data_IF_279958188277
#
_entry.id   IF_279958188277
#
_cell.length_a   1.000
_cell.length_b   1.000
_cell.length_c   1.000
_cell.angle_alpha   90.00
_cell.angle_beta   90.00
_cell.angle_gamma   90.00
#
_symmetry.space_group_name_H-M   'P 1'
#
loop_
_entity.id
_entity.type
_entity.pdbx_description
1 polymer ?
#
# COMPACT_ATOMS: atom_id res chain seq x y z
N UNK A 1 4.79 12.73 -17.71
CA UNK A 1 6.32 12.47 -16.96
C UNK A 1 6.97 13.40 -16.02
N UNK A 2 7.23 12.13 -15.06
CA UNK A 2 7.94 12.65 -13.25
C UNK A 2 8.62 13.65 -13.82
N UNK A 3 8.75 14.89 -13.51
CA UNK A 3 9.44 16.18 -13.45
C UNK A 3 10.91 15.92 -12.51
N UNK A 4 11.99 15.40 -12.53
CA UNK A 4 12.54 14.90 -11.43
C UNK A 4 13.26 15.67 -10.61
N UNK A 5 13.18 17.07 -11.51
CA UNK A 5 13.27 18.28 -9.97
C UNK A 5 12.13 18.39 -9.16
N UNK A 6 11.33 17.77 -9.47
CA UNK A 6 9.75 18.22 -8.26
C UNK A 6 10.17 16.93 -7.11
N UNK A 7 10.45 15.55 -7.58
CA UNK A 7 10.07 14.47 -7.21
C UNK A 7 11.94 14.42 -6.58
N UNK A 8 12.63 14.68 -6.45
CA UNK A 8 14.30 14.85 -5.88
C UNK A 8 14.31 14.23 -4.60
N UNK A 9 13.58 14.89 -3.89
CA UNK A 9 13.21 14.78 -2.08
C UNK A 9 12.44 13.37 -1.49
N UNK A 10 11.77 12.88 -2.76
CA UNK A 10 11.59 11.52 -2.42
C UNK A 10 11.89 10.36 -2.94
N UNK A 11 12.63 10.72 -4.33
CA UNK A 11 13.41 9.76 -5.45
C UNK A 11 14.48 9.38 -4.57
N UNK A 12 15.49 10.39 -4.07
CA UNK A 12 16.54 9.93 -3.20
C UNK A 12 16.57 9.13 -2.39
N UNK A 13 15.69 9.79 -1.35
CA UNK A 13 15.78 8.61 0.21
C UNK A 13 14.82 7.40 -0.30
N UNK A 14 14.12 7.31 -1.36
CA UNK A 14 13.73 5.55 -1.84
C UNK A 14 15.04 4.60 -2.37
N UNK A 15 15.50 5.57 -3.10
CA UNK A 15 16.61 4.92 -4.08
C UNK A 15 17.74 4.60 -2.94
N UNK A 16 18.25 5.26 -1.98
CA UNK A 16 19.21 5.31 -0.64
C UNK A 16 18.59 3.65 0.11
N UNK A 17 16.98 3.72 0.50
CA UNK A 17 16.06 2.95 0.52
C UNK A 17 16.26 1.33 0.21
N UNK A 18 16.14 1.51 -0.83
CA UNK A 18 16.00 0.33 -1.92
C UNK A 18 17.58 -0.01 -2.05
N UNK A 19 18.68 0.58 -2.16
CA UNK A 19 19.91 0.00 -2.08
C UNK A 19 19.97 -0.81 -0.79
N UNK A 20 19.97 0.30 0.52
CA UNK A 20 20.11 -0.57 1.80
C UNK A 20 19.30 -2.06 1.74
N UNK A 21 18.10 -2.20 1.15
CA UNK A 21 17.11 -2.94 1.64
C UNK A 21 17.82 -4.03 0.54
N UNK A 22 18.46 -4.10 -0.58
CA UNK A 22 19.03 -4.73 -1.33
C UNK A 22 20.50 -5.28 -0.80
N UNK A 23 21.05 -4.44 -0.69
CA UNK A 23 22.46 -5.02 0.48
C UNK A 23 21.76 -5.96 1.79
N UNK A 24 20.87 -5.43 2.07
CA UNK A 24 20.58 -6.14 3.62
C UNK A 24 19.94 -7.32 3.30
N UNK A 25 18.57 -7.51 2.37
CA UNK A 25 18.54 -8.93 1.79
C UNK A 25 19.21 -9.88 1.21
N UNK A 26 20.69 -9.56 0.36
CA UNK A 26 21.79 -10.35 0.37
C UNK A 26 22.10 -10.71 1.52
N UNK A 27 22.57 -9.99 2.81
CA UNK A 27 23.25 -10.34 3.80
C UNK A 27 22.86 -11.47 4.19
N UNK A 28 21.06 -11.05 4.52
CA UNK A 28 20.52 -11.41 5.71
C UNK A 28 19.74 -12.99 4.81
N UNK A 29 19.82 -13.36 3.52
CA UNK A 29 20.12 -14.59 3.09
C UNK A 29 21.08 -15.58 3.44
N UNK A 30 22.20 -15.23 3.72
CA UNK A 30 23.40 -16.06 4.46
C UNK A 30 23.42 -15.81 6.10
N UNK A 31 22.30 -14.86 6.83
CA UNK A 31 23.02 -14.67 8.30
C UNK A 31 21.19 -14.72 8.97
N UNK A 32 20.27 -15.17 8.36
CA UNK A 32 19.03 -14.73 8.81
C UNK A 32 18.59 -15.57 9.89
N UNK A 33 19.61 -16.74 10.13
CA UNK A 33 18.92 -16.95 12.12
C UNK A 33 19.59 -16.33 12.44
N UNK A 34 20.70 -16.40 12.82
CA UNK A 34 22.20 -15.74 13.39
C UNK A 34 21.66 -14.51 13.98
N UNK A 35 20.91 -13.48 13.05
CA UNK A 35 20.38 -12.33 13.29
C UNK A 35 19.06 -12.59 13.90
N UNK A 36 18.24 -13.22 13.53
CA UNK A 36 17.25 -13.80 14.41
C UNK A 36 17.21 -13.68 15.79
N UNK A 37 18.38 -14.56 16.14
CA UNK A 37 18.98 -15.14 17.48
C UNK A 37 18.89 -13.89 18.15
N UNK A 38 20.30 -12.92 17.54
CA UNK A 38 20.76 -11.61 18.04
C UNK A 38 19.69 -10.41 18.35
N UNK A 39 18.69 -10.41 17.35
CA UNK A 39 17.60 -9.54 17.57
C UNK A 39 16.33 -10.31 18.63
N UNK A 40 16.05 -11.32 18.64
CA UNK A 40 14.98 -11.74 19.75
C UNK A 40 15.45 -11.59 20.91
N UNK A 41 17.12 -11.29 21.51
CA UNK A 41 17.14 -10.79 22.76
C UNK A 41 16.35 -10.05 23.06
N UNK A 42 16.19 -8.99 22.40
CA UNK A 42 15.47 -7.25 22.59
C UNK A 42 14.15 -7.54 23.37
N UNK A 43 13.45 -9.06 23.24
CA UNK A 43 12.30 -9.22 23.80
C UNK A 43 12.25 -9.40 25.34
N UNK A 44 13.76 -9.47 25.86
CA UNK A 44 14.04 -9.31 27.63
C UNK A 44 13.35 -8.31 27.95
N UNK A 45 13.26 -7.52 27.49
CA UNK A 45 12.94 -5.60 28.08
C UNK A 45 11.92 -5.41 27.30
N UNK A 46 11.11 -5.10 29.20
CA UNK A 46 9.51 -4.75 29.23
C UNK A 46 8.96 -3.79 27.75
N UNK A 47 10.07 -2.64 28.30
CA UNK A 47 10.18 -1.88 27.37
C UNK A 47 9.92 -2.09 25.63
N UNK A 48 10.64 -2.31 25.55
CA UNK A 48 10.97 -3.42 23.76
C UNK A 48 9.92 -4.59 23.57
N UNK A 49 9.29 -4.90 24.71
CA UNK A 49 7.98 -6.08 24.41
C UNK A 49 6.57 -5.06 23.66
N UNK A 50 6.56 -3.67 25.00
CA UNK A 50 5.77 -2.21 24.39
C UNK A 50 5.98 -1.83 23.11
N UNK A 51 7.11 -1.56 22.44
CA UNK A 51 6.98 -1.25 21.54
C UNK A 51 6.98 -1.93 20.15
N UNK A 52 7.52 -3.54 20.47
CA UNK A 52 7.13 -4.08 19.30
C UNK A 52 5.47 -4.73 19.43
N UNK A 53 4.73 -4.71 20.54
CA UNK A 53 3.80 -4.70 20.33
C UNK A 53 2.30 -3.67 19.56
N UNK A 54 3.03 -2.39 20.11
CA UNK A 54 2.52 -0.81 19.57
C UNK A 54 2.90 -1.03 17.78
N UNK A 55 4.07 -2.01 17.06
CA UNK A 55 4.09 -1.69 16.23
C UNK A 55 3.02 -2.72 14.96
N UNK A 56 3.58 -4.10 15.74
CA UNK A 56 2.40 -5.45 15.53
C UNK A 56 0.68 -4.75 14.71
N UNK A 57 0.52 -3.96 15.92
CA UNK A 57 -1.25 -3.47 15.95
C UNK A 57 -1.30 -2.39 15.00
N UNK A 58 -0.54 -1.28 15.14
CA UNK A 58 -0.48 -0.36 14.09
C UNK A 58 -0.26 -0.79 12.60
N UNK A 59 0.93 -1.91 12.66
CA UNK A 59 0.89 -2.47 10.94
C UNK A 59 0.11 -3.11 10.67
N UNK A 60 -0.79 -4.15 11.35
CA UNK A 60 -2.09 -4.73 10.89
C UNK A 60 -3.05 -3.49 10.68
N UNK A 61 -3.38 -2.28 11.17
CA UNK A 61 -4.42 -0.99 10.96
C UNK A 61 -4.02 -0.17 9.35
N UNK A 62 -2.41 0.09 9.98
CA UNK A 62 -2.13 1.14 8.84
C UNK A 62 -2.17 1.78 7.40
N UNK A 63 -2.97 0.12 6.53
CA UNK A 63 -3.11 0.47 5.20
C UNK A 63 -4.12 0.71 5.09
N UNK A 64 -5.47 0.62 6.46
CA UNK A 64 -6.80 1.22 5.83
C UNK A 64 -6.57 2.70 5.87
N UNK A 65 -5.88 3.12 6.50
CA UNK A 65 -5.83 4.94 6.74
C UNK A 65 -5.54 5.14 4.75
N UNK A 66 -4.57 4.85 4.34
CA UNK A 66 -4.34 5.29 2.54
C UNK A 66 -5.88 4.83 1.87
N UNK A 67 -6.45 3.65 2.04
CA UNK A 67 -7.82 3.34 1.29
C UNK A 67 -8.76 4.22 1.20
N UNK A 68 -8.99 5.13 3.22
CA UNK A 68 -10.17 6.35 3.36
C UNK A 68 -9.56 7.13 2.80
N UNK A 69 -8.48 7.33 2.51
CA UNK A 69 -8.14 8.71 1.87
C UNK A 69 -8.53 8.70 0.32
N UNK A 70 -7.82 7.57 -0.31
CA UNK A 70 -8.67 7.34 -1.46
C UNK A 70 -9.84 7.15 -1.85
N UNK A 71 -10.87 6.88 -0.75
CA UNK A 71 -12.01 6.44 -1.13
C UNK A 71 -12.92 8.15 -0.50
N UNK A 72 -12.43 8.84 0.71
CA UNK A 72 -12.98 10.28 0.42
C UNK A 72 -12.71 10.64 -0.53
N UNK A 73 -11.47 11.11 -1.37
CA UNK A 73 -11.19 11.83 -1.94
C UNK A 73 -12.15 11.43 -3.36
N UNK A 74 -12.33 10.37 -4.05
CA UNK A 74 -13.44 9.49 -4.64
C UNK A 74 -14.56 10.18 -4.22
N UNK A 75 -15.42 10.21 -2.92
CA UNK A 75 -16.57 10.71 -2.34
C UNK A 75 -16.69 12.16 -2.84
N UNK A 76 -15.47 13.27 -2.35
CA UNK A 76 -15.68 14.43 -2.58
C UNK A 76 -15.79 15.27 -4.25
N UNK A 77 -15.16 13.91 -5.01
CA UNK A 77 -14.44 14.37 -6.54
C UNK A 77 -16.14 13.99 -7.11
N UNK A 78 -16.76 12.68 -6.50
CA UNK A 78 -18.70 12.47 -7.23
C UNK A 78 -19.30 13.58 -6.80
N UNK A 79 -19.24 14.44 -5.19
CA UNK A 79 -20.17 15.17 -5.04
C UNK A 79 -20.03 16.28 -5.72
N UNK A 80 -18.55 17.11 -5.87
CA UNK A 80 -18.73 18.24 -6.65
C UNK A 80 -18.83 18.16 -7.97
N UNK A 81 -18.38 17.34 -8.43
CA UNK A 81 -18.80 16.75 -10.07
C UNK A 81 -20.35 17.00 -10.42
N UNK A 82 -21.14 16.03 -9.09
CA UNK A 82 -22.54 15.77 -9.51
C UNK A 82 -22.81 17.23 -8.96
N UNK A 83 -22.53 18.08 -8.16
CA UNK A 83 -22.97 19.56 -8.23
C UNK A 83 -23.21 20.32 -8.90
N UNK A 84 -22.63 20.26 -9.77
CA UNK A 84 -22.37 21.15 -11.10
C UNK A 84 -23.02 20.88 -12.17
N UNK A 85 -23.89 20.45 -12.33
CA UNK A 85 -25.08 19.68 -13.16
C UNK A 85 -26.65 20.51 -12.75
N UNK A 86 -27.21 21.00 -13.58
CA UNK A 86 -28.26 21.87 -13.54
C UNK A 86 -29.18 20.99 -13.10
N UNK A 87 -29.79 21.61 -11.45
CA UNK A 87 -31.03 20.90 -11.07
C UNK A 87 -30.73 19.39 -10.41
N UNK A 88 -29.35 19.00 -9.31
CA UNK A 88 -28.71 18.11 -8.81
C UNK A 88 -29.25 17.87 -7.71
N UNK A 89 -29.74 16.86 -7.36
CA UNK A 89 -29.75 16.15 -6.24
C UNK A 89 -29.31 16.64 -4.91
N UNK A 90 -27.80 16.55 -5.68
CA UNK A 90 -26.75 17.09 -4.43
C UNK A 90 -26.35 18.44 -3.99
N UNK A 91 -26.98 19.34 -4.81
CA UNK A 91 -27.07 20.67 -4.83
C UNK A 91 -27.87 20.97 -3.34
N UNK A 92 -29.02 20.20 -3.86
CA UNK A 92 -30.19 20.66 -2.80
C UNK A 92 -29.93 20.16 -1.34
N UNK A 93 -29.19 18.93 -1.56
CA UNK A 93 -29.14 18.01 -0.23
C UNK A 93 -27.40 17.98 -0.03
N UNK A 94 -27.29 19.54 -0.03
CA UNK A 94 -25.46 19.40 -0.02
C UNK A 94 -24.71 18.71 1.42
N UNK A 95 -25.75 18.83 2.33
CA UNK A 95 -25.31 17.85 3.96
C UNK A 95 -25.38 16.42 3.99
N UNK A 96 -25.75 15.72 3.00
CA UNK A 96 -25.78 14.39 2.90
C UNK A 96 -24.31 13.49 2.63
N UNK A 97 -23.89 14.47 2.54
CA UNK A 97 -21.55 14.14 2.45
C UNK A 97 -21.71 13.52 4.23
N UNK A 98 -22.30 14.28 5.13
CA UNK A 98 -21.84 14.08 6.49
C UNK A 98 -21.93 13.07 6.95
N UNK A 99 -23.59 12.62 6.27
CA UNK A 99 -24.35 10.86 6.81
C UNK A 99 -23.28 9.82 6.03
N UNK A 100 -22.55 10.14 4.83
CA UNK A 100 -21.46 9.19 4.27
C UNK A 100 -20.29 9.15 5.52
N UNK A 101 -20.01 10.30 5.63
CA UNK A 101 -18.50 10.52 6.14
C UNK A 101 -19.11 9.85 8.18
N UNK A 102 -20.66 9.97 8.54
CA UNK A 102 -20.60 9.64 9.92
C UNK A 102 -21.10 7.97 9.75
N UNK A 103 -21.52 7.23 8.60
CA UNK A 103 -21.58 5.63 8.54
C UNK A 103 -20.24 5.52 8.52
N UNK A 104 -19.39 6.00 8.06
CA UNK A 104 -17.96 5.08 7.99
C UNK A 104 -17.44 5.24 9.43
N UNK A 105 -17.36 6.59 9.75
CA UNK A 105 -16.67 6.60 11.69
C UNK A 105 -17.59 5.58 12.32
N UNK A 106 -18.93 5.18 12.35
CA UNK A 106 -19.68 4.41 13.34
C UNK A 106 -19.35 3.10 12.65
N UNK A 107 -18.88 2.33 11.51
CA UNK A 107 -18.54 1.40 11.43
C UNK A 107 -17.43 0.86 11.46
N UNK A 108 -16.19 1.96 11.15
CA UNK A 108 -14.95 1.70 11.80
C UNK A 108 -14.77 1.98 13.50
N UNK A 109 -15.79 2.74 14.16
CA UNK A 109 -15.40 2.79 15.23
C UNK A 109 -16.11 1.50 16.44
N UNK A 110 -17.16 0.79 15.56
CA UNK A 110 -18.11 -0.23 15.82
C UNK A 110 -16.96 -1.78 15.52
N UNK A 111 -16.43 -1.50 14.06
CA UNK A 111 -15.16 -2.76 14.30
C UNK A 111 -14.37 -2.83 15.28
N UNK A 112 -13.28 -0.98 15.43
CA UNK A 112 -12.76 -1.38 16.61
C UNK A 112 -13.02 -1.54 17.97
N UNK A 113 -13.85 -1.03 18.49
CA UNK A 113 -14.31 -1.41 19.74
C UNK A 113 -14.84 -2.75 19.92
N UNK A 114 -15.06 -3.80 18.89
CA UNK A 114 -15.59 -5.10 18.77
C UNK A 114 -14.04 -5.71 19.00
N UNK A 115 -13.04 -5.24 18.26
CA UNK A 115 -11.83 -5.83 18.41
C UNK A 115 -11.15 -5.44 19.51
N UNK A 116 -11.38 -4.18 20.26
CA UNK A 116 -11.10 -3.95 21.56
C UNK A 116 -11.32 -5.22 22.57
N UNK A 117 -13.05 -5.19 22.56
CA UNK A 117 -13.79 -6.07 22.97
C UNK A 117 -13.25 -7.32 23.10
N UNK A 118 -13.23 -8.00 21.92
CA UNK A 118 -12.30 -9.60 22.11
C UNK A 118 -11.22 -10.00 22.45
N UNK A 119 -10.29 -8.90 22.72
CA UNK A 119 -9.14 -8.84 22.57
C UNK A 119 -8.79 -9.42 24.55
N UNK A 120 -9.85 -9.11 25.24
CA UNK A 120 -9.89 -9.65 26.50
C UNK A 120 -10.12 -11.30 26.54
N UNK A 121 -10.63 -11.75 25.84
CA UNK A 121 -11.27 -13.06 26.09
C UNK A 121 -10.51 -13.68 24.52
N UNK A 122 -9.47 -13.16 23.99
CA UNK A 122 -8.54 -14.37 23.18
C UNK A 122 -7.35 -15.27 24.12
N UNK A 123 -7.67 -16.75 23.94
CA UNK A 123 -7.11 -17.32 24.33
C UNK A 123 -6.26 -18.11 23.12
N UNK A 124 -5.10 -17.90 23.08
CA UNK A 124 -3.87 -18.17 22.29
C UNK A 124 -3.13 -19.59 22.38
N UNK A 125 -3.70 -20.72 23.43
CA UNK A 125 -3.28 -21.75 24.03
C UNK A 125 -2.96 -22.15 25.29
N UNK A 126 -2.36 -20.56 25.71
CA UNK A 126 -2.17 -20.28 27.04
C UNK A 126 -2.60 -19.86 28.32
N UNK A 127 -3.98 -19.81 27.71
CA UNK A 127 -5.08 -19.01 28.76
C UNK A 127 -5.49 -17.90 28.28
N UNK A 128 -6.93 -17.30 28.73
CA UNK A 128 -7.10 -16.07 28.54
C UNK A 128 -6.74 -14.87 29.20
N UNK A 129 -6.11 -13.84 28.27
CA UNK A 129 -5.39 -12.62 29.13
C UNK A 129 -3.86 -12.70 28.45
N UNK A 130 -3.35 -13.55 28.15
CA UNK A 130 -1.72 -14.33 27.96
C UNK A 130 -1.38 -13.64 25.55
N UNK A 131 -0.70 -13.08 25.41
CA UNK A 131 -0.97 -12.78 24.53
C UNK A 131 1.11 -13.80 24.43
N UNK A 132 0.74 -15.02 23.42
CA UNK A 132 1.93 -15.58 23.11
C UNK A 132 2.94 -15.28 22.15
N UNK A 133 2.75 -14.98 21.21
CA UNK A 133 3.43 -13.87 20.18
C UNK A 133 4.46 -13.01 21.34
N UNK A 134 4.50 -12.24 21.90
CA UNK A 134 5.31 -11.36 22.78
C UNK A 134 5.45 -11.76 24.32
N UNK A 135 4.71 -13.08 24.85
CA UNK A 135 5.47 -13.62 26.20
C UNK A 135 4.88 -12.52 26.93
N UNK A 136 3.65 -12.17 26.91
CA UNK A 136 3.46 -11.13 28.05
C UNK A 136 1.70 -10.91 28.11
N UNK A 137 1.12 -9.92 29.12
CA UNK A 137 -0.11 -9.92 28.66
C UNK A 137 -0.68 -9.09 27.97
N UNK A 138 -2.25 -9.47 27.79
CA UNK A 138 -3.15 -9.01 26.60
C UNK A 138 -3.35 -7.25 26.90
N UNK A 139 -2.93 -6.79 27.88
CA UNK A 139 -2.83 -5.52 28.62
C UNK A 139 -2.00 -4.37 28.18
N UNK A 140 -0.93 -4.76 27.04
CA UNK A 140 -0.06 -4.17 26.36
C UNK A 140 -0.77 -4.65 24.66
N UNK A 141 -1.40 -5.31 24.98
CA UNK A 141 -2.28 -4.85 23.10
C UNK A 141 -2.71 -4.04 23.09
N UNK A 142 -4.04 -4.22 24.38
CA UNK A 142 -4.76 -3.22 24.99
C UNK A 142 -4.53 -2.05 24.41
N UNK A 143 -3.84 -1.38 25.70
CA UNK A 143 -3.05 -0.19 25.49
C UNK A 143 -2.50 0.44 24.13
N UNK A 144 -1.68 -0.83 23.47
CA UNK A 144 -1.09 -0.15 22.19
C UNK A 144 -2.46 -0.28 21.28
N UNK A 145 -3.63 -0.78 20.97
CA UNK A 145 -4.97 -0.40 19.95
C UNK A 145 -5.47 0.16 20.06
N UNK A 146 -5.49 0.91 21.56
CA UNK A 146 -5.91 2.23 21.91
C UNK A 146 -5.11 3.56 21.77
N UNK A 147 -4.33 3.40 21.48
CA UNK A 147 -2.78 4.37 21.07
C UNK A 147 -3.45 4.13 19.30
N UNK A 148 -2.85 3.24 19.02
CA UNK A 148 -3.63 2.96 17.53
C UNK A 148 -4.99 3.82 16.78
N UNK A 149 -5.85 3.61 17.67
CA UNK A 149 -7.40 4.21 17.35
C UNK A 149 -7.85 5.35 18.04
N UNK A 150 -6.70 6.10 19.03
CA UNK A 150 -7.10 7.41 18.56
C UNK A 150 -5.74 8.17 17.66
N UNK A 151 -4.74 7.59 17.23
CA UNK A 151 -3.95 8.21 16.34
C UNK A 151 -4.80 8.07 14.51
N UNK A 152 -5.57 7.01 14.21
CA UNK A 152 -6.26 6.66 13.25
C UNK A 152 -7.27 7.75 13.06
N UNK A 153 -8.06 7.87 14.39
CA UNK A 153 -9.67 8.71 14.70
C UNK A 153 -8.62 10.04 13.84
N UNK A 154 -7.73 10.49 14.47
CA UNK A 154 -7.03 11.66 14.47
C UNK A 154 -6.47 12.25 12.78
N UNK A 155 -6.54 11.26 12.29
CA UNK A 155 -5.72 11.33 10.71
C UNK A 155 -6.81 11.05 10.05
N UNK A 156 -8.20 10.66 9.98
CA UNK A 156 -9.64 10.89 9.75
C UNK A 156 -10.21 11.79 9.91
N UNK A 157 -10.30 12.32 10.99
CA UNK A 157 -10.73 13.87 10.99
C UNK A 157 -9.86 14.67 10.33
N UNK A 158 -8.50 14.35 10.45
CA UNK A 158 -7.54 15.62 9.80
C UNK A 158 -8.02 15.54 8.23
N UNK A 159 -7.92 14.29 7.63
CA UNK A 159 -8.28 13.86 6.02
C UNK A 159 -9.73 14.58 6.07
N UNK A 160 -11.00 14.04 6.75
CA UNK A 160 -12.00 14.72 6.27
C UNK A 160 -12.16 16.55 6.43
N UNK A 161 -11.17 17.27 7.50
CA UNK A 161 -11.37 18.37 8.01
C UNK A 161 -10.49 19.14 6.44
N UNK A 162 -9.17 18.42 5.70
CA UNK A 162 -8.73 19.24 4.84
C UNK A 162 -9.41 19.00 3.50
N UNK A 163 -9.96 17.96 2.99
CA UNK A 163 -10.56 17.44 1.97
C UNK A 163 -12.37 18.36 1.60
N UNK A 164 -13.18 18.28 2.95
CA UNK A 164 -14.38 19.22 3.14
C UNK A 164 -14.15 20.73 3.10
N UNK A 165 -13.29 21.12 3.99
CA UNK A 165 -13.29 22.51 4.18
C UNK A 165 -12.09 22.91 2.97
N UNK A 166 -10.87 22.64 2.91
CA UNK A 166 -10.13 23.45 2.20
C UNK A 166 -10.01 22.95 0.07
N UNK A 167 -10.13 21.51 0.35
CA UNK A 167 -10.01 20.98 -1.00
C UNK A 167 -11.24 20.91 -2.22
N UNK A 168 -13.16 20.63 -1.28
CA UNK A 168 -14.05 20.17 -1.75
C UNK A 168 -14.58 21.60 -2.29
N UNK A 169 -14.24 23.17 -2.02
CA UNK A 169 -14.72 24.25 -2.38
C UNK A 169 -14.76 24.71 -3.69
N UNK A 170 -13.88 23.91 -4.82
CA UNK A 170 -14.16 23.92 -6.35
C UNK A 170 -14.72 22.22 -6.52
N UNK A 171 -14.33 22.52 -8.22
CA UNK A 171 -13.78 21.12 -8.90
C UNK A 171 -12.49 20.97 -8.78
N UNK A 172 -11.71 21.11 -7.90
CA UNK A 172 -10.42 21.06 -7.56
C UNK A 172 -9.82 20.03 -7.92
N UNK A 173 -10.52 18.75 -7.02
CA UNK A 173 -10.13 17.53 -6.92
C UNK A 173 -10.37 16.59 -8.06
N UNK A 174 -11.51 17.35 -8.78
CA UNK A 174 -11.42 16.50 -10.23
C UNK A 174 -10.67 17.46 -11.12
N UNK A 175 -10.67 18.30 -11.51
CA UNK A 175 -9.64 19.39 -12.44
C UNK A 175 -8.38 19.19 -11.88
N UNK A 176 -7.82 18.75 -11.32
CA UNK A 176 -6.27 18.56 -10.99
C UNK A 176 -5.90 16.66 -10.86
N UNK A 177 -7.32 16.00 -11.13
CA UNK A 177 -7.09 15.05 -11.41
C UNK A 177 -6.36 13.89 -10.45
N UNK A 178 -7.07 13.69 -8.78
CA UNK A 178 -6.64 13.90 -7.94
C UNK A 178 -7.49 12.44 -7.47
N UNK A 179 -8.78 11.90 -8.18
CA UNK A 179 -9.28 10.82 -8.54
C UNK A 179 -8.32 9.56 -9.18
N UNK A 180 -7.64 9.81 -10.02
CA UNK A 180 -6.71 9.10 -10.30
C UNK A 180 -5.54 8.57 -9.50
N UNK A 181 -5.18 9.80 -8.59
CA UNK A 181 -3.95 9.71 -7.67
C UNK A 181 -4.64 8.63 -6.12
N UNK A 182 -6.03 8.56 -6.05
CA UNK A 182 -6.85 7.67 -5.29
C UNK A 182 -6.76 6.03 -5.95
N UNK A 183 -7.35 5.80 -7.67
CA UNK A 183 -6.76 4.56 -8.10
C UNK A 183 -5.62 4.17 -8.52
N UNK A 184 -4.03 5.12 -8.08
CA UNK A 184 -2.98 4.28 -8.02
C UNK A 184 -3.24 4.14 -6.33
N UNK A 185 -3.63 4.94 -5.15
CA UNK A 185 -3.30 4.28 -3.82
C UNK A 185 -3.92 2.87 -4.08
N UNK A 186 -5.10 2.22 -4.46
CA UNK A 186 -6.04 1.60 -4.46
C UNK A 186 -5.23 0.40 -5.44
N UNK A 187 -5.08 0.51 -6.46
CA UNK A 187 -4.35 -0.51 -7.44
C UNK A 187 -3.21 -0.86 -7.14
N UNK A 188 -2.23 -0.18 -5.95
CA UNK A 188 -0.81 -0.44 -5.60
C UNK A 188 -1.63 -1.12 -4.28
N UNK A 189 -2.26 -1.03 -3.49
CA UNK A 189 -2.74 -2.42 -2.08
C UNK A 189 -3.31 -3.41 -2.65
N UNK A 190 -3.96 -3.51 -3.65
CA UNK A 190 -4.47 -4.78 -4.58
C UNK A 190 -3.55 -5.45 -4.70
N UNK A 191 -3.02 -5.09 -5.85
CA UNK A 191 -1.82 -5.66 -6.51
C UNK A 191 -0.56 -6.10 -5.79
N UNK A 192 -0.45 -5.42 -4.56
CA UNK A 192 0.68 -5.95 -3.95
C UNK A 192 -0.08 -7.10 -2.53
N UNK A 193 -0.70 -6.72 -2.25
CA UNK A 193 -1.47 -7.72 -1.08
C UNK A 193 -1.81 -8.87 -2.22
N UNK A 194 -2.53 -8.75 -3.62
CA UNK A 194 -2.48 -10.04 -4.04
C UNK A 194 -1.15 -10.82 -4.40
N UNK A 195 -0.33 -10.32 -4.93
CA UNK A 195 1.76 -10.52 -4.53
C UNK A 195 1.89 -11.54 -3.58
N UNK A 196 1.89 -10.69 -2.06
CA UNK A 196 2.15 -11.24 -1.48
C UNK A 196 1.08 -12.08 -0.59
N UNK A 197 0.18 -12.45 -1.29
CA UNK A 197 -0.77 -13.49 -0.59
C UNK A 197 -0.45 -14.82 -1.70
N UNK A 198 -0.02 -14.57 -2.75
CA UNK A 198 0.50 -15.76 -3.50
C UNK A 198 1.71 -16.07 -2.89
N UNK A 199 2.55 -15.02 -3.07
CA UNK A 199 4.59 -15.56 -2.54
C UNK A 199 4.11 -16.02 -1.22
N UNK A 200 3.52 -15.31 0.10
CA UNK A 200 2.98 -16.28 1.18
C UNK A 200 2.81 -17.86 1.18
N UNK A 201 1.63 -17.87 0.47
CA UNK A 201 0.77 -18.95 0.27
C UNK A 201 2.06 -20.50 -0.57
N UNK A 202 3.13 -19.74 -1.16
CA UNK A 202 3.93 -19.99 -2.10
C UNK A 202 5.06 -21.18 -1.35
N UNK A 203 5.57 -20.47 -0.58
CA UNK A 203 6.74 -20.63 0.16
C UNK A 203 6.64 -20.99 1.52
N UNK A 204 5.36 -20.93 1.97
CA UNK A 204 4.55 -20.89 3.57
C UNK A 204 5.84 -21.55 4.54
N UNK A 205 6.54 -19.99 4.95
CA UNK A 205 7.62 -20.11 5.47
C UNK A 205 7.23 -20.02 6.96
N UNK A 206 7.83 -20.57 7.93
CA UNK A 206 7.47 -20.69 9.29
C UNK A 206 8.25 -19.50 9.99
N UNK A 207 7.34 -18.65 10.90
CA UNK A 207 7.84 -17.71 11.96
C UNK A 207 9.48 -18.25 12.77
N UNK A 208 10.09 -17.69 12.84
CA UNK A 208 11.24 -17.84 13.99
C UNK A 208 10.94 -18.49 15.62
N UNK A 209 9.84 -17.43 15.99
CA UNK A 209 9.31 -18.24 17.47
C UNK A 209 8.58 -19.59 17.07
N UNK A 210 8.25 -19.86 15.83
CA UNK A 210 7.57 -20.93 15.27
C UNK A 210 8.37 -22.53 15.56
N UNK A 211 9.72 -22.33 15.62
CA UNK A 211 10.97 -23.07 14.90
C UNK A 211 10.70 -23.75 16.61
N UNK A 212 10.69 -24.95 16.76
CA UNK A 212 10.51 -26.09 17.91
C UNK A 212 11.38 -25.56 18.91
N UNK A 213 12.69 -25.75 18.60
CA UNK A 213 14.20 -25.57 19.25
C UNK A 213 14.00 -24.19 20.05
N UNK A 214 13.67 -22.79 19.48
CA UNK A 214 13.23 -21.73 19.82
C UNK A 214 12.06 -21.74 20.85
N UNK A 215 10.90 -22.41 20.67
CA UNK A 215 9.68 -22.63 20.95
C UNK A 215 9.84 -23.16 22.88
N UNK A 216 10.66 -24.54 22.42
CA UNK A 216 10.78 -25.14 23.98
C UNK A 216 12.50 -24.62 24.82
N UNK A 217 13.06 -24.01 24.09
CA UNK A 217 14.21 -22.93 25.09
C UNK A 217 14.15 -22.14 25.60
N UNK A 218 13.88 -20.54 24.13
CA UNK A 218 13.91 -19.59 24.57
C UNK A 218 12.25 -19.26 24.83
N UNK A 219 11.28 -18.93 24.46
CA UNK A 219 9.85 -18.51 25.05
C UNK A 219 9.58 -19.62 26.15
N UNK A 220 10.06 -21.08 26.08
CA UNK A 220 9.78 -21.36 27.42
C UNK A 220 10.37 -20.71 28.76
N UNK A 221 11.55 -20.60 28.09
CA UNK A 221 12.22 -19.86 29.50
C UNK A 221 11.77 -18.17 30.01
N UNK A 222 11.72 -17.61 28.75
CA UNK A 222 11.01 -16.56 29.01
C UNK A 222 9.47 -15.97 30.04
N UNK A 223 8.57 -17.42 29.48
CA UNK A 223 7.44 -17.42 30.11
C UNK A 223 7.52 -17.89 31.43
N UNK A 224 8.55 -18.73 31.72
CA UNK A 224 8.60 -19.21 33.29
C UNK A 224 9.18 -17.92 33.82
N UNK A 225 10.47 -17.25 33.64
CA UNK A 225 10.57 -16.00 33.84
C UNK A 225 9.13 -14.72 34.50
N UNK A 226 8.89 -14.56 33.45
CA UNK A 226 7.56 -13.73 33.48
C UNK A 226 6.29 -14.26 34.48
N UNK A 227 6.68 -15.77 34.92
CA UNK A 227 5.40 -15.82 36.05
C UNK A 227 4.57 -16.74 35.35
N UNK A 228 4.17 -16.54 33.74
CA UNK A 228 3.07 -16.88 33.37
C UNK A 228 3.11 -18.04 32.79
N UNK A 229 4.08 -19.04 32.73
CA UNK A 229 4.34 -20.81 33.19
C UNK A 229 4.90 -20.56 34.69
N UNK A 230 4.25 -21.82 34.93
CA UNK A 230 4.92 -23.10 36.68
C UNK A 230 5.05 -24.10 35.87
N UNK A 231 6.80 -24.06 36.33
CA UNK A 231 7.29 -25.52 35.98
C UNK A 231 6.51 -26.27 36.87
N UNK A 232 6.17 -26.07 38.43
CA UNK A 232 5.97 -27.26 39.32
C UNK A 232 4.55 -27.45 38.79
N UNK A 233 3.62 -26.77 38.00
CA UNK A 233 2.23 -27.20 38.11
C UNK A 233 2.07 -27.96 36.34
N UNK A 234 1.32 -28.99 36.69
CA UNK A 234 2.11 -30.16 35.52
C UNK A 234 0.72 -29.56 34.33
N UNK A 235 -0.41 -29.06 35.19
CA UNK A 235 -1.46 -28.37 34.13
C UNK A 235 -1.04 -26.66 33.31
N UNK A 236 0.08 -26.17 34.00
CA UNK A 236 0.69 -24.99 32.98
C UNK A 236 1.24 -25.49 32.63
N UNK A 237 2.11 -26.37 32.69
CA UNK A 237 2.99 -27.33 31.56
C UNK A 237 2.11 -28.05 30.49
N UNK A 238 1.12 -28.86 30.30
CA UNK A 238 0.61 -29.19 29.69
C UNK A 238 -0.22 -28.43 28.76
N UNK A 239 -0.87 -27.10 29.15
CA UNK A 239 -1.06 -25.93 28.14
C UNK A 239 -0.33 -25.23 27.75
N UNK A 240 1.08 -25.18 27.79
CA UNK A 240 2.21 -24.66 26.92
C UNK A 240 2.44 -26.02 25.45
N UNK A 241 2.59 -27.12 25.96
CA UNK A 241 2.26 -28.42 24.90
C UNK A 241 1.30 -28.52 24.05
N UNK A 242 0.40 -28.61 24.78
CA UNK A 242 -1.08 -28.48 24.08
C UNK A 242 -1.37 -27.89 22.77
N UNK A 243 -0.73 -26.20 23.03
CA UNK A 243 -0.45 -25.43 21.95
C UNK A 243 0.55 -25.73 20.94
N UNK A 244 1.58 -26.28 21.02
CA UNK A 244 2.19 -26.99 20.30
C UNK A 244 1.12 -28.27 19.11
N UNK A 245 0.56 -29.10 20.14
CA UNK A 245 -0.06 -30.50 19.73
C UNK A 245 -1.21 -30.11 18.44
N UNK A 246 -1.83 -28.68 19.15
CA UNK A 246 -2.89 -28.30 17.89
C UNK A 246 -2.12 -27.56 16.79
N UNK A 247 -1.26 -27.68 16.76
CA UNK A 247 -0.43 -26.75 15.34
C UNK A 247 -0.65 -25.81 15.64
N UNK A 248 -0.82 -24.88 16.43
CA UNK A 248 -1.19 -23.14 17.13
C UNK A 248 0.60 -22.35 17.18
N UNK A 249 1.65 -23.20 18.27
CA UNK A 249 3.06 -22.92 17.89
C UNK A 249 4.04 -23.63 17.89
N UNK A 250 5.00 -23.55 17.59
CA UNK A 250 6.47 -24.51 18.27
C UNK A 250 6.60 -25.55 16.76
N UNK A 251 6.01 -25.59 16.18
CA UNK A 251 5.61 -26.82 15.31
C UNK A 251 6.75 -26.94 13.63
N UNK A 252 7.50 -25.81 13.59
CA UNK A 252 8.78 -25.88 12.99
C UNK A 252 9.61 -26.45 13.25
N UNK A 253 10.14 -28.11 12.86
CA UNK A 253 11.06 -28.69 13.45
C UNK A 253 12.29 -28.23 12.88
N UNK A 254 12.38 -27.37 11.85
CA UNK A 254 13.86 -26.59 10.98
C UNK A 254 13.71 -25.35 10.85
N UNK A 255 14.75 -24.32 10.74
CA UNK A 255 14.75 -23.65 10.03
C UNK A 255 14.41 -23.77 8.68
N UNK A 256 13.20 -22.52 7.98
CA UNK A 256 13.57 -23.14 6.30
C UNK A 256 14.32 -21.16 5.59
N UNK A 257 15.08 -21.55 4.63
CA UNK A 257 15.26 -20.42 3.65
C UNK A 257 14.40 -19.86 3.05
N UNK A 258 14.04 -18.33 2.74
CA UNK A 258 13.09 -17.64 1.91
C UNK A 258 12.50 -17.93 1.11
N UNK A 259 14.28 -18.71 0.15
CA UNK A 259 14.10 -19.50 -1.33
C UNK A 259 13.50 -20.76 -1.31
N UNK A 260 13.25 -21.39 -0.19
CA UNK A 260 12.67 -22.97 -0.37
C UNK A 260 11.46 -23.05 0.15
N UNK A 261 10.91 -23.77 -0.06
CA UNK A 261 9.18 -23.93 -0.69
C UNK A 261 9.23 -25.03 0.29
N UNK A 262 8.21 -24.85 1.63
CA UNK A 262 7.97 -25.65 2.72
C UNK A 262 7.06 -26.82 2.11
N UNK A 263 7.80 -27.97 1.88
CA UNK A 263 7.04 -28.92 1.26
C UNK A 263 7.13 -28.78 0.07
N UNK A 264 5.70 -29.29 -1.02
CA UNK A 264 5.65 -29.60 -2.26
C UNK A 264 4.37 -28.19 -2.61
N UNK A 265 4.63 -27.87 -3.71
CA UNK A 265 3.98 -26.34 -4.01
C UNK A 265 2.51 -26.91 -4.11
N UNK A 266 2.67 -28.19 -5.26
CA UNK A 266 1.44 -28.49 -5.14
C UNK A 266 0.49 -29.16 -4.38
N UNK A 267 0.75 -29.83 -3.51
CA UNK A 267 0.24 -30.27 -2.56
C UNK A 267 -0.55 -29.33 -1.51
N UNK A 268 0.65 -28.35 -1.22
CA UNK A 268 0.08 -27.14 -0.44
C UNK A 268 -1.11 -25.89 -1.09
N UNK A 269 -1.62 -26.19 -2.43
CA UNK A 269 -2.37 -25.54 -2.84
C UNK A 269 -3.55 -25.98 -2.11
N UNK A 270 -3.70 -26.82 -1.36
CA UNK A 270 -5.44 -27.00 -0.46
C UNK A 270 -5.50 -26.42 0.65
N UNK A 271 -4.04 -26.26 0.78
CA UNK A 271 -4.08 -25.10 2.13
C UNK A 271 -4.56 -23.45 1.94
N UNK A 272 -4.33 -23.21 0.86
CA UNK A 272 -4.59 -21.45 0.42
C UNK A 272 -6.41 -21.24 0.52
N UNK A 273 -6.85 -22.01 0.69
CA UNK A 273 -8.31 -22.00 0.80
C UNK A 273 -8.92 -22.22 2.47
N UNK A 274 -9.49 -21.51 3.24
CA UNK A 274 -9.75 -21.99 4.44
C UNK A 274 -10.95 -23.36 4.00
N UNK A 275 -10.54 -24.01 4.96
CA UNK A 275 -11.77 -25.33 4.98
C UNK A 275 -11.62 -26.69 4.09
N UNK A 276 -10.98 -26.02 3.16
CA UNK A 276 -10.35 -27.18 2.19
C UNK A 276 -9.56 -28.51 2.51
N UNK A 277 -8.99 -28.19 3.45
CA UNK A 277 -8.11 -29.17 4.06
C UNK A 277 -7.69 -28.95 5.36
N UNK A 278 -7.95 -29.71 6.54
CA UNK A 278 -7.29 -29.74 7.85
C UNK A 278 -6.09 -28.81 7.67
N UNK A 279 -5.75 -28.36 8.69
CA UNK A 279 -4.29 -27.47 8.96
C UNK A 279 -3.28 -28.34 9.26
N UNK A 280 -3.67 -28.68 10.63
CA UNK A 280 -2.77 -29.35 11.30
C UNK A 280 -2.31 -30.46 9.86
N UNK A 281 -2.77 -31.31 8.63
CA UNK A 281 -1.77 -31.88 7.78
C UNK A 281 -1.71 -30.80 7.09
N UNK A 282 -0.87 -29.93 7.42
CA UNK A 282 -0.06 -28.88 6.16
C UNK A 282 1.43 -29.48 6.97
N UNK A 283 2.50 -29.08 6.20
CA UNK A 283 4.02 -29.50 6.11
C UNK A 283 3.98 -28.44 7.22
N UNK A 284 5.17 -28.78 8.56
CA UNK A 284 5.25 -28.27 9.78
C UNK A 284 5.67 -26.65 9.72
N UNK A 285 5.07 -25.81 10.29
CA UNK A 285 4.77 -24.86 10.38
C UNK A 285 4.12 -23.65 9.15
N UNK A 286 3.50 -24.40 8.42
CA UNK A 286 2.45 -23.96 7.51
C UNK A 286 1.23 -22.90 7.60
N UNK A 287 1.13 -23.07 9.22
CA UNK A 287 -0.21 -21.77 9.32
C UNK A 287 0.07 -20.90 9.36
N UNK A 288 1.56 -20.82 9.90
CA UNK A 288 1.81 -19.14 10.02
C UNK A 288 2.86 -18.78 9.11
N UNK A 289 2.31 -18.07 7.66
CA UNK A 289 3.40 -17.54 7.07
C UNK A 289 3.97 -16.20 6.73
N UNK A 290 5.24 -16.67 6.82
CA UNK A 290 6.18 -15.10 7.58
C UNK A 290 6.41 -14.48 6.30
N UNK A 291 6.83 -15.19 4.86
CA UNK A 291 7.32 -14.37 3.65
C UNK A 291 6.53 -14.08 2.58
N UNK A 292 6.25 -12.97 2.13
CA UNK A 292 6.81 -11.66 2.92
C UNK A 292 6.06 -10.93 3.72
N UNK A 293 6.99 -9.94 4.27
CA UNK A 293 5.93 -9.21 5.30
C UNK A 293 5.05 -8.02 5.10
N UNK A 294 3.71 -8.59 5.61
CA UNK A 294 2.49 -7.65 5.26
C UNK A 294 2.65 -6.39 6.12
N UNK A 295 3.36 -6.20 7.24
CA UNK A 295 3.64 -4.80 8.29
C UNK A 295 3.88 -4.17 7.44
N UNK A 296 5.22 -4.43 6.60
CA UNK A 296 6.32 -4.12 5.90
C UNK A 296 5.83 -3.27 4.81
N UNK A 297 4.94 -4.05 3.98
CA UNK A 297 4.23 -3.63 2.66
C UNK A 297 3.16 -2.53 3.04
N UNK A 298 2.20 -2.86 4.26
CA UNK A 298 1.36 -1.70 4.62
C UNK A 298 2.17 -0.53 5.16
N UNK A 299 3.25 -0.02 5.28
CA UNK A 299 3.94 1.24 5.91
C UNK A 299 3.85 1.78 3.82
N UNK A 300 4.50 0.69 3.23
CA UNK A 300 4.22 1.02 1.56
C UNK A 300 2.92 1.81 1.53
N UNK A 301 2.17 0.95 1.97
CA UNK A 301 0.87 1.45 1.44
C UNK A 301 0.38 2.72 1.68
N UNK A 302 0.83 3.22 2.96
CA UNK A 302 0.50 4.83 3.77
C UNK A 302 1.43 5.52 2.91
N UNK A 303 2.98 5.35 2.50
CA UNK A 303 3.72 6.36 1.62
C UNK A 303 3.36 6.31 0.35
N UNK A 304 2.24 5.48 -0.02
CA UNK A 304 1.82 5.39 -1.62
C UNK A 304 0.93 6.58 -1.84
N UNK A 305 0.56 7.18 -0.54
CA UNK A 305 -0.28 8.89 -0.46
C UNK A 305 -0.02 10.00 -0.91
N UNK A 306 1.32 9.61 0.04
CA UNK A 306 2.41 11.30 -0.43
C UNK A 306 3.49 10.63 -1.62
N UNK A 307 3.78 9.74 -2.60
CA UNK A 307 4.23 9.53 -3.56
C UNK A 307 3.11 9.94 -4.61
N UNK A 308 2.01 9.48 -4.72
CA UNK A 308 1.31 9.67 -5.79
C UNK A 308 0.32 11.05 -5.87
N UNK A 309 -0.03 11.59 -4.90
CA UNK A 309 -0.29 12.91 -4.50
C UNK A 309 -0.19 14.44 -4.97
N UNK A 310 1.44 13.96 -5.33
CA UNK A 310 2.36 14.78 -5.80
C UNK A 310 2.54 14.89 -7.03
N UNK A 311 2.49 16.31 -7.75
CA UNK A 311 2.79 16.11 -9.30
C UNK A 311 2.77 17.87 -10.01
N UNK A 312 3.07 17.94 -11.25
CA UNK A 312 2.91 19.29 -11.61
C UNK A 312 1.18 20.03 -11.87
N UNK A 313 0.33 19.50 -11.37
CA UNK A 313 -0.62 19.71 -11.42
C UNK A 313 -1.40 20.17 -10.09
N UNK A 314 -0.53 19.83 -8.81
CA UNK A 314 -0.97 19.75 -7.64
C UNK A 314 -0.14 20.90 -6.97
N UNK A 315 -0.42 21.79 -5.62
CA UNK A 315 0.28 22.49 -4.78
C UNK A 315 1.80 22.27 -5.19
N UNK A 316 2.72 23.04 -4.67
CA UNK A 316 3.83 22.87 -3.97
C UNK A 316 3.50 22.48 -3.21
N UNK A 317 4.96 21.19 -2.61
CA UNK A 317 4.67 19.92 -1.79
C UNK A 317 5.57 21.63 -0.38
N UNK A 318 4.45 20.89 0.39
CA UNK A 318 4.90 21.76 1.56
C UNK A 318 5.70 21.24 2.25
N UNK A 319 7.27 22.40 3.11
CA UNK A 319 7.91 21.56 4.12
C UNK A 319 7.83 20.41 5.06
N UNK A 320 5.91 20.65 5.84
CA UNK A 320 5.49 19.69 6.27
C UNK A 320 5.58 18.30 5.70
N UNK A 321 5.29 18.34 4.87
CA UNK A 321 5.28 17.13 4.01
C UNK A 321 6.24 16.63 3.38
N UNK A 322 7.24 16.95 3.47
CA UNK A 322 8.83 16.86 3.46
C UNK A 322 9.67 16.27 4.54
N UNK A 323 9.29 16.77 5.90
CA UNK A 323 9.43 16.41 6.96
C UNK A 323 9.01 15.07 7.35
N UNK A 324 7.51 15.05 6.90
CA UNK A 324 6.51 13.69 7.37
C UNK A 324 7.56 12.66 6.47
N UNK A 325 7.81 12.33 5.22
CA UNK A 325 8.12 11.85 4.64
C UNK A 325 9.78 11.44 5.08
N UNK A 326 10.55 11.98 5.40
CA UNK A 326 11.88 11.98 5.86
C UNK A 326 11.31 10.99 7.39
N UNK A 327 10.48 11.78 8.20
CA UNK A 327 10.11 10.81 9.62
C UNK A 327 9.37 9.25 8.82
N UNK A 328 9.40 9.35 8.09
CA UNK A 328 8.50 7.92 7.68
C UNK A 328 9.54 7.22 7.81
N UNK A 329 10.69 7.32 7.00
CA UNK A 329 11.66 6.42 6.95
C UNK A 329 12.31 5.63 8.35
N UNK A 330 12.80 6.40 9.48
CA UNK A 330 12.92 6.03 10.66
C UNK A 330 11.50 4.74 11.64
N UNK A 331 10.44 5.69 10.66
CA UNK A 331 9.20 4.65 11.48
C UNK A 331 9.51 3.08 10.78
N UNK A 332 9.22 3.28 9.21
CA UNK A 332 9.24 1.98 9.22
C UNK A 332 10.55 0.93 9.38
N UNK A 333 11.90 1.79 9.50
CA UNK A 333 13.22 1.11 10.48
C UNK A 333 12.49 0.31 11.37
N UNK A 334 11.70 1.32 12.75
CA UNK A 334 11.74 0.49 13.80
C UNK A 334 10.64 -0.54 13.75
N UNK A 335 9.17 -0.03 12.61
CA UNK A 335 8.53 -1.33 12.14
C UNK A 335 8.84 -2.64 11.60
N UNK A 336 10.57 -2.79 11.07
CA UNK A 336 11.05 -3.56 10.25
C UNK A 336 11.28 -4.37 11.58
N UNK A 337 12.44 -3.59 12.34
CA UNK A 337 13.12 -3.61 13.37
C UNK A 337 12.01 -4.75 14.36
N UNK A 338 11.23 -4.42 14.72
CA UNK A 338 10.22 -4.42 15.92
C UNK A 338 9.69 -5.91 15.21
N UNK A 339 9.51 -6.08 14.02
CA UNK A 339 8.91 -7.47 13.44
C UNK A 339 10.06 -8.76 13.41
N UNK A 340 11.19 -7.84 13.41
CA UNK A 340 12.32 -9.02 14.01
C UNK A 340 12.65 -9.33 15.26
N UNK A 341 12.68 -8.34 15.83
CA UNK A 341 12.87 -8.37 17.58
C UNK A 341 11.46 -9.32 18.09
N UNK A 342 10.69 -9.09 17.60
CA UNK A 342 9.18 -9.72 18.01
C UNK A 342 9.52 -11.53 17.58
N UNK A 343 10.22 -12.02 16.56
CA UNK A 343 10.56 -12.77 16.38
C UNK A 343 9.60 -13.41 15.01
N UNK A 344 8.82 -12.63 15.05
CA UNK A 344 7.39 -12.77 13.93
C UNK A 344 7.79 -12.25 12.52
N UNK A 345 9.36 -12.15 12.21
CA UNK A 345 9.76 -12.26 10.82
C UNK A 345 11.04 -12.59 11.06
N UNK A 346 11.73 -12.81 9.41
CA UNK A 346 12.95 -12.83 8.79
C UNK A 346 13.33 -11.58 8.32
N UNK A 347 14.98 -11.35 8.99
CA UNK A 347 15.15 -10.49 7.87
C UNK A 347 15.25 -9.93 6.70
N UNK A 348 14.96 -10.91 5.84
CA UNK A 348 14.82 -11.12 4.50
C UNK A 348 13.69 -11.26 3.80
N UNK A 349 12.56 -11.87 5.01
CA UNK A 349 10.92 -11.18 4.97
C UNK A 349 10.84 -9.47 4.92
N UNK A 350 11.62 -8.79 5.69
CA UNK A 350 11.03 -7.33 5.83
C UNK A 350 11.96 -6.65 4.73
N UNK A 351 12.88 -6.98 4.37
CA UNK A 351 14.18 -6.72 3.17
C UNK A 351 13.16 -6.95 2.15
N UNK A 352 12.96 -8.09 1.93
CA UNK A 352 12.58 -8.35 0.77
C UNK A 352 11.23 -7.35 0.26
N UNK A 353 10.13 -7.20 1.29
CA UNK A 353 9.22 -6.46 0.76
C UNK A 353 9.18 -4.77 0.39
N UNK A 354 10.33 -4.42 1.17
CA UNK A 354 10.98 -3.37 1.04
C UNK A 354 11.66 -2.72 -0.75
N UNK A 355 12.09 -4.10 -1.37
CA UNK A 355 12.49 -4.02 -1.93
C UNK A 355 11.61 -4.39 -3.09
N UNK A 356 10.67 -5.10 -3.06
CA UNK A 356 9.58 -5.44 -4.20
C UNK A 356 8.40 -4.02 -4.08
N UNK A 357 8.60 -3.43 -2.72
CA UNK A 357 7.24 -2.14 -2.57
C UNK A 357 7.60 -0.71 -3.13
N UNK A 358 9.00 -0.88 -3.75
CA UNK A 358 9.49 0.69 -4.02
C UNK A 358 9.41 0.76 -5.39
N UNK A 359 9.98 -0.46 -6.25
CA UNK A 359 9.74 -0.53 -8.26
C UNK A 359 7.98 -1.11 -8.25
N UNK A 360 6.87 -1.33 -7.54
CA UNK A 360 6.02 -1.51 -7.32
C UNK A 360 4.94 -0.12 -7.39
N UNK A 361 5.85 0.82 -6.50
CA UNK A 361 4.68 1.80 -6.51
C UNK A 361 5.30 2.97 -7.91
N UNK A 362 6.04 2.88 -8.14
CA UNK A 362 6.79 3.42 -9.70
C UNK A 362 6.07 2.64 -10.53
N UNK A 363 5.85 1.27 -10.85
CA UNK A 363 5.21 0.79 -11.53
C UNK A 363 3.62 0.72 -12.21
N UNK A 364 2.87 0.68 -11.07
CA UNK A 364 1.70 1.28 -10.74
C UNK A 364 1.57 2.97 -11.22
N UNK A 365 1.96 4.49 -10.74
CA UNK A 365 2.17 5.32 -10.88
C UNK A 365 2.01 5.53 -12.57
N UNK A 366 2.90 4.69 -13.49
CA UNK A 366 3.08 4.81 -14.72
C UNK A 366 1.83 3.98 -15.63
N UNK A 367 1.49 2.72 -14.87
CA UNK A 367 0.49 1.87 -15.46
C UNK A 367 -1.05 2.47 -15.21
N UNK A 368 -1.21 3.07 -13.94
CA UNK A 368 -3.07 3.26 -13.75
C UNK A 368 -3.21 4.57 -14.09
N UNK A 369 -2.03 5.28 -14.70
CA UNK A 369 -2.31 6.69 -15.22
C UNK A 369 -2.97 6.66 -16.35
N UNK A 370 -2.58 5.71 -17.31
CA UNK A 370 -2.12 5.32 -18.54
C UNK A 370 -4.00 4.61 -19.01
N UNK A 371 -4.00 3.60 -17.77
CA UNK A 371 -5.44 2.75 -17.93
C UNK A 371 -6.86 4.09 -17.63
N UNK A 372 -6.63 4.23 -16.61
CA UNK A 372 -7.27 5.46 -15.96
C UNK A 372 -8.05 6.73 -17.49
N UNK A 373 -7.01 7.34 -17.44
CA UNK A 373 -6.98 7.89 -18.91
C UNK A 373 -7.94 7.08 -20.20
N UNK A 374 -7.12 6.28 -20.49
CA UNK A 374 -7.78 5.62 -21.38
C UNK A 374 -9.19 5.10 -21.32
N UNK A 375 -9.62 4.85 -20.05
CA UNK A 375 -11.13 4.77 -19.51
C UNK A 375 -12.04 6.22 -19.39
N UNK A 376 -11.49 7.22 -18.95
CA UNK A 376 -12.08 8.50 -18.73
C UNK A 376 -12.26 8.99 -20.89
N UNK A 377 -11.26 8.70 -21.42
CA UNK A 377 -11.39 9.62 -23.00
C UNK A 377 -12.45 8.28 -24.01
N UNK A 378 -12.66 7.32 -23.43
CA UNK A 378 -13.66 6.34 -23.77
C UNK A 378 -15.27 6.94 -23.58
N UNK A 379 -15.13 7.23 -22.29
CA UNK A 379 -16.34 7.54 -21.42
C UNK A 379 -16.87 8.53 -22.16
N UNK A 380 -15.53 10.06 -22.31
CA UNK A 380 -16.20 11.10 -23.11
C UNK A 380 -16.45 11.23 -24.17
N UNK A 381 -15.93 10.35 -24.83
CA UNK A 381 -16.56 9.66 -26.31
C UNK A 381 -17.84 9.19 -26.28
N UNK A 382 -18.36 8.52 -25.38
CA UNK A 382 -19.32 7.87 -25.10
C UNK A 382 -20.83 9.10 -24.81
N UNK A 383 -20.19 10.03 -24.53
CA UNK A 383 -21.54 10.87 -23.46
C UNK A 383 -21.07 12.29 -24.60
N UNK A 384 -20.24 12.14 -25.46
CA UNK A 384 -20.64 13.42 -26.22
C UNK A 384 -19.59 14.44 -25.32
N UNK A 385 -18.74 14.52 -24.47
CA UNK A 385 -18.26 15.33 -23.49
C UNK A 385 -16.80 15.79 -24.15
N UNK A 386 -16.92 17.25 -24.19
CA UNK A 386 -15.37 17.66 -24.70
C UNK A 386 -14.24 17.08 -23.73
N UNK A 387 -13.37 16.32 -24.43
CA UNK A 387 -12.23 15.65 -23.83
C UNK A 387 -11.10 16.64 -23.63
N UNK A 388 -10.83 17.80 -23.66
CA UNK A 388 -9.79 18.43 -23.21
C UNK A 388 -9.31 19.39 -24.33
N UNK A 389 -7.83 20.03 -24.32
CA UNK A 389 -7.39 20.78 -25.79
C UNK A 389 -6.52 19.35 -26.15
N UNK A 390 -6.75 19.65 -27.35
CA UNK A 390 -5.94 18.56 -28.48
C UNK A 390 -4.41 18.87 -28.41
N UNK A 391 -3.48 18.92 -28.26
CA UNK A 391 -2.23 19.14 -28.45
C UNK A 391 -1.28 18.45 -29.68
N UNK A 392 -1.27 19.43 -30.66
CA UNK A 392 -0.56 18.49 -31.64
C UNK A 392 1.08 19.25 -31.60
N UNK A 393 2.25 18.39 -30.97
CA UNK A 393 3.54 19.07 -31.03
C UNK A 393 4.46 18.42 -31.87
N UNK A 394 4.90 19.51 -32.89
CA UNK A 394 6.29 19.15 -33.98
C UNK A 394 7.94 18.64 -33.40
N UNK A 395 8.48 17.89 -33.44
CA UNK A 395 9.76 17.24 -33.13
C UNK A 395 10.61 17.42 -34.71
N UNK A 396 12.02 17.51 -34.60
CA UNK A 396 12.74 17.27 -36.24
C UNK A 396 12.31 16.10 -36.67
N UNK A 397 12.00 14.92 -36.23
CA UNK A 397 11.61 13.70 -36.64
C UNK A 397 10.14 13.44 -36.59
N UNK A 398 8.97 13.87 -35.93
CA UNK A 398 7.63 13.44 -35.60
C UNK A 398 6.94 14.10 -35.11
N UNK A 399 5.67 14.32 -35.59
CA UNK A 399 4.93 14.91 -34.36
C UNK A 399 4.09 14.09 -33.63
N UNK A 400 3.82 14.74 -32.35
CA UNK A 400 3.09 13.86 -31.32
C UNK A 400 1.58 14.58 -31.10
N UNK A 401 0.93 13.79 -31.48
CA UNK A 401 -1.13 14.00 -31.07
C UNK A 401 -0.72 13.68 -29.61
N UNK A 402 -1.00 14.73 -28.68
CA UNK A 402 -1.89 14.03 -27.42
C UNK A 402 -3.02 14.93 -26.73
N UNK A 403 -3.75 14.66 -25.60
CA UNK A 403 -4.08 15.01 -24.91
C UNK A 403 -4.19 15.76 -24.08
N UNK A 404 -4.17 16.63 -23.32
CA UNK A 404 -3.68 17.75 -22.34
C UNK A 404 -4.47 17.30 -21.12
N UNK A 405 -4.84 16.50 -20.51
CA UNK A 405 -6.24 16.42 -19.29
C UNK A 405 -5.17 16.42 -18.08
N UNK A 406 -5.94 17.14 -16.97
CA UNK A 406 -5.26 17.08 -15.94
C UNK A 406 -3.94 18.06 -15.44
N UNK A 407 -3.76 18.75 -16.65
CA UNK A 407 -2.18 18.74 -16.92
C UNK A 407 -0.53 17.54 -17.15
N UNK A 408 -1.95 16.55 -17.68
CA UNK A 408 -0.32 15.52 -18.39
C UNK A 408 -0.77 15.33 -19.83
N UNK A 409 0.14 15.74 -20.75
CA UNK A 409 0.16 15.49 -22.37
C UNK A 409 0.00 14.09 -22.45
N UNK A 410 -0.68 13.23 -22.68
CA UNK A 410 -1.10 12.32 -22.73
C UNK A 410 -0.86 11.89 -24.69
N UNK A 411 0.28 11.21 -24.67
CA UNK A 411 0.63 10.98 -26.14
C UNK A 411 -0.11 9.86 -26.62
N UNK A 412 -0.97 10.19 -27.76
CA UNK A 412 -1.91 9.25 -28.31
C UNK A 412 -1.37 8.61 -29.16
N UNK A 413 -0.27 9.41 -30.22
CA UNK A 413 0.22 8.56 -31.08
C UNK A 413 1.28 9.50 -31.66
N UNK A 414 2.05 9.35 -31.78
CA UNK A 414 3.50 9.53 -32.73
C UNK A 414 3.44 9.01 -33.98
N UNK A 415 3.36 10.50 -35.30
CA UNK A 415 3.40 10.28 -36.63
C UNK A 415 4.90 10.44 -37.29
N UNK A 416 5.29 9.81 -37.96
CA UNK A 416 6.70 10.19 -38.61
C UNK A 416 5.64 11.01 -39.95
N UNK A 417 6.59 11.93 -40.30
CA UNK A 417 6.59 13.08 -41.46
C UNK A 417 6.61 12.11 -42.97
N UNK A 418 5.26 11.90 -43.80
CA UNK A 418 5.11 11.48 -44.89
C UNK A 418 4.38 12.23 -45.90
N UNK A 419 4.14 11.87 -47.21
CA UNK A 419 3.32 12.56 -47.75
C UNK A 419 1.35 12.71 -46.96
N UNK A 420 1.24 11.67 -46.67
CA UNK A 420 -0.21 11.29 -45.93
C UNK A 420 0.12 11.39 -44.62
N UNK A 421 0.20 12.25 -43.99
CA UNK A 421 1.08 12.68 -42.45
C UNK A 421 -0.54 13.83 -42.14
N UNK A 422 -0.90 14.41 -43.06
CA UNK A 422 -2.53 15.16 -42.93
C UNK A 422 -3.39 14.16 -42.45
N UNK A 423 -3.68 13.18 -43.23
CA UNK A 423 -4.49 11.80 -43.55
C UNK A 423 -4.53 11.00 -42.42
N UNK A 424 -3.33 10.83 -42.16
CA UNK A 424 -3.33 10.26 -40.47
C UNK A 424 -3.61 10.65 -39.18
N UNK A 425 -3.10 12.11 -39.59
CA UNK A 425 -3.57 13.08 -38.15
C UNK A 425 -5.07 12.71 -38.28
N UNK A 426 -5.78 13.53 -39.07
CA UNK A 426 -7.30 13.49 -39.00
C UNK A 426 -7.80 12.04 -38.88
N UNK A 427 -7.49 11.35 -39.84
CA UNK A 427 -7.89 9.89 -38.91
C UNK A 427 -8.00 9.44 -37.67
N UNK A 428 -6.70 9.96 -36.77
CA UNK A 428 -6.70 9.56 -35.28
C UNK A 428 -7.35 10.51 -34.80
N UNK A 429 -7.28 11.70 -34.94
CA UNK A 429 -8.61 12.98 -34.32
C UNK A 429 -9.63 12.30 -34.63
N UNK A 430 -10.53 12.12 -35.69
CA UNK A 430 -11.47 11.24 -36.00
C UNK A 430 -11.71 10.22 -35.36
N UNK A 431 -11.25 9.12 -35.16
CA UNK A 431 -11.25 8.39 -34.07
C UNK A 431 -11.10 8.58 -32.47
N UNK A 432 -10.48 9.33 -31.92
CA UNK A 432 -10.90 9.85 -30.52
C UNK A 432 -11.30 11.12 -30.21
N UNK A 433 -12.55 11.73 -31.45
CA UNK A 433 -13.78 12.65 -31.28
C UNK A 433 -13.22 13.45 -31.33
N UNK A 434 -12.01 14.38 -31.05
CA UNK A 434 -11.98 16.00 -30.82
C UNK A 434 -12.77 16.35 -32.24
N UNK A 435 -12.59 17.96 -31.94
CA UNK A 435 -13.12 18.71 -32.85
C UNK A 435 -11.81 19.19 -33.13
N UNK A 436 -11.64 19.20 -34.79
CA UNK A 436 -10.18 19.85 -35.36
C UNK A 436 -9.86 21.04 -34.74
N UNK A 437 -11.25 22.18 -34.17
CA UNK A 437 -11.08 23.37 -33.83
C UNK A 437 -10.82 23.68 -32.15
N UNK A 438 -10.85 22.47 -31.45
CA UNK A 438 -10.27 22.55 -29.89
C UNK A 438 -8.42 22.02 -30.25
N UNK A 439 -8.12 22.07 -31.23
CA UNK A 439 -6.52 21.09 -31.53
C UNK A 439 -5.95 22.44 -31.41
N UNK A 440 -4.87 22.83 -30.40
CA UNK A 440 -3.75 23.22 -30.15
C UNK A 440 -2.58 23.08 -31.26
N UNK A 441 -2.18 23.50 -31.90
CA UNK A 441 -1.20 23.60 -32.97
C UNK A 441 0.39 23.90 -32.50
N UNK A 442 1.32 23.42 -31.51
CA UNK A 442 2.61 23.59 -31.18
C UNK A 442 3.55 23.54 -31.61
N UNK A 443 4.87 24.06 -32.29
CA UNK A 443 5.70 23.90 -32.99
C UNK A 443 7.11 24.42 -31.84
N UNK A 444 7.67 22.91 -31.41
CA UNK A 444 8.99 23.33 -30.49
C UNK A 444 9.90 22.34 -31.58
N UNK A 445 10.53 23.55 -32.84
CA UNK A 445 11.43 22.75 -33.47
C UNK A 445 11.49 24.14 -34.48
N UNK A 446 12.80 24.30 -35.06
CA UNK A 446 12.80 25.40 -36.07
C UNK A 446 12.81 24.66 -37.90
N UNK A 447 12.64 23.73 -37.49
CA UNK A 447 12.08 22.64 -39.35
C UNK A 447 11.31 23.36 -39.65
N UNK A 448 11.60 23.62 -41.30
CA UNK A 448 10.71 24.04 -42.14
C UNK A 448 9.76 23.31 -42.73
N UNK A 449 10.27 21.82 -42.63
CA UNK A 449 9.44 20.70 -42.98
C UNK A 449 8.24 20.22 -42.33
N UNK A 450 8.21 20.89 -40.81
CA UNK A 450 7.28 20.95 -39.73
C UNK A 450 6.36 22.12 -39.89
N UNK A 451 7.56 23.14 -40.18
CA UNK A 451 6.23 24.40 -40.27
C UNK A 451 5.30 24.53 -41.19
N UNK A 452 5.55 23.97 -42.52
CA UNK A 452 5.27 23.63 -43.66
C UNK A 452 3.75 22.84 -43.32
N UNK A 453 4.05 21.80 -42.32
CA UNK A 453 2.51 20.61 -42.19
C UNK A 453 1.77 21.16 -40.92
N UNK A 454 2.03 22.06 -40.22
CA UNK A 454 1.51 23.12 -39.38
C UNK A 454 0.47 23.91 -40.31
N UNK A 455 1.45 24.89 -41.34
CA UNK A 455 0.42 25.36 -42.37
C UNK A 455 -0.62 24.73 -42.94
N UNK A 456 -0.34 23.55 -43.22
CA UNK A 456 -1.68 22.95 -44.16
C UNK A 456 -3.11 22.54 -43.17
N UNK A 457 -2.28 21.96 -41.80
CA UNK A 457 -3.76 22.02 -40.60
C UNK A 457 -4.48 23.58 -40.29
N UNK A 458 -3.41 24.28 -40.31
CA UNK A 458 -4.55 25.21 -39.67
C UNK A 458 -5.21 26.24 -40.92
N UNK A 459 -5.02 25.78 -42.20
CA UNK A 459 -6.07 26.52 -43.50
C UNK A 459 -6.91 25.67 -43.41
N UNK A 460 -7.76 25.36 -43.01
CA UNK A 460 -9.57 24.28 -42.60
C UNK A 460 -9.78 25.17 -41.91
#
# INVERSE_FOLDING_TARGET
>A
MINFKNYKWILVPAILLLVFASIGFVVSTFYDLEAAEWLGKGMRYQTIKFVVVFYSYIGMTIWSIPLCIAAFIWLETFYSFKKTKKDSWFKANSKSIWYVYLLWFVLWAVANIHLLYKARFIDQGWGIGINVDYVTTWVYGFISRVIAFISEATIYMGVIYLLRFKLAKSNFLYNRGYWIDGVKVVSFIVISYIILLFIKHSFGRPYYMNLKSVYETTILQEAINEGIIDLNSPESLAKFYESQSKNLWGNAEVYLPWYEINGNWFYNLKFWIPGLANIADAPGGWRDIDFPSGHTLAMFCFLSNIFYFVGRNKPKVSKLTKTATYLWIPHLLIMMTTLCVARSHWLTDVFFSCMVSIPGMYLIAFKAEKVCLKINLRWANKCKESVGDANLVFNNKRAFLGIEKYGTIWNLKSFKYSANFDNKVDKHIKKIKVQKSQLTISLNTDNDFAKKQIKSLRKE
#
